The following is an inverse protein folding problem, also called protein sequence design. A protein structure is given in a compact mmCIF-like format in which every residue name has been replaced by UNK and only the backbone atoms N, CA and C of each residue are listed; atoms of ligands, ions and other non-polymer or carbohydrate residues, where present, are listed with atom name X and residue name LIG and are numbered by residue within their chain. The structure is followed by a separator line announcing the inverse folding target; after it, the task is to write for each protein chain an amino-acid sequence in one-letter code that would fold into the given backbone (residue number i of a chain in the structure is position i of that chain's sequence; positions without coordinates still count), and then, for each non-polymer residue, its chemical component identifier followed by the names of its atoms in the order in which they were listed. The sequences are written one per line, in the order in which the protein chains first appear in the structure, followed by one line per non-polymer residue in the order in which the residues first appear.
data_IF_571150986517
#
_entry.id   IF_571150986517
#
_cell.length_a   1.000
_cell.length_b   1.000
_cell.length_c   1.000
_cell.angle_alpha   90.00
_cell.angle_beta   90.00
_cell.angle_gamma   90.00
#
_symmetry.space_group_name_H-M   'P 1'
#
loop_
_entity.id
_entity.type
_entity.pdbx_description
1 polymer ?
#
# COMPACT_ATOMS: atom_id res chain seq x y z
N UNK A 1 -70.25 -49.21 6.72
CA UNK A 1 -70.81 -50.80 6.67
C UNK A 1 -69.00 -51.61 6.36
N UNK A 2 -69.14 -52.48 7.22
CA UNK A 2 -68.15 -54.01 7.12
C UNK A 2 -66.63 -53.13 7.32
N UNK A 3 -65.92 -54.02 8.52
CA UNK A 3 -65.63 -55.20 9.04
C UNK A 3 -64.79 -56.14 8.63
N UNK A 4 -63.47 -56.14 8.83
CA UNK A 4 -62.46 -57.44 9.12
C UNK A 4 -60.99 -57.07 8.88
N UNK A 5 -60.59 -57.82 9.65
CA UNK A 5 -59.82 -58.19 10.87
C UNK A 5 -58.24 -58.52 10.79
N UNK A 6 -57.96 -58.57 12.04
CA UNK A 6 -56.57 -59.32 12.65
C UNK A 6 -56.18 -60.35 12.12
N UNK A 7 -54.87 -60.22 11.94
CA UNK A 7 -54.10 -61.95 11.84
C UNK A 7 -52.26 -60.83 12.92
N UNK A 8 -52.60 -61.23 13.68
CA UNK A 8 -50.96 -61.38 14.74
C UNK A 8 -50.27 -62.91 14.18
N UNK A 9 -49.10 -62.20 14.08
CA UNK A 9 -48.18 -63.24 14.00
C UNK A 9 -46.88 -62.73 14.74
N UNK A 10 -46.61 -63.74 15.77
CA UNK A 10 -45.60 -63.85 16.40
C UNK A 10 -44.36 -64.51 15.74
N UNK A 11 -43.01 -63.74 15.89
CA UNK A 11 -41.51 -63.67 15.56
C UNK A 11 -40.50 -63.85 16.46
N UNK A 12 -40.15 -64.95 16.45
CA UNK A 12 -39.09 -65.07 17.88
C UNK A 12 -37.86 -64.04 18.10
N UNK A 13 -37.64 -63.25 18.60
CA UNK A 13 -36.35 -62.67 18.98
C UNK A 13 -34.52 -63.68 19.15
N UNK A 14 -33.96 -63.01 18.05
CA UNK A 14 -32.62 -63.57 17.85
C UNK A 14 -31.82 -62.50 18.76
N UNK A 15 -31.29 -62.78 19.65
CA UNK A 15 -30.15 -61.39 20.18
C UNK A 15 -28.60 -61.41 19.20
N UNK A 16 -28.66 -60.89 18.49
CA UNK A 16 -27.51 -60.58 18.15
C UNK A 16 -26.43 -59.54 18.79
N UNK A 17 -25.45 -59.64 19.40
CA UNK A 17 -24.55 -58.90 20.13
C UNK A 17 -23.95 -58.14 19.17
N UNK A 18 -23.88 -57.02 18.91
CA UNK A 18 -23.32 -56.29 17.72
C UNK A 18 -22.20 -55.74 18.93
N UNK A 19 -20.69 -55.50 18.85
CA UNK A 19 -19.66 -54.89 19.48
C UNK A 19 -20.05 -53.60 18.73
N UNK A 20 -20.21 -52.49 19.16
CA UNK A 20 -19.94 -51.01 19.22
C UNK A 20 -18.66 -50.58 18.76
N UNK A 21 -18.06 -50.75 17.61
CA UNK A 21 -17.25 -50.20 17.63
C UNK A 21 -17.08 -48.31 17.76
N UNK A 22 -16.19 -48.26 18.47
CA UNK A 22 -16.20 -46.42 19.18
C UNK A 22 -15.58 -45.52 17.76
N UNK A 23 -16.84 -45.32 16.88
CA UNK A 23 -16.10 -44.24 15.97
C UNK A 23 -15.15 -42.89 15.96
N UNK A 24 -14.24 -42.26 15.73
CA UNK A 24 -13.39 -41.29 16.34
C UNK A 24 -13.99 -40.51 16.34
N UNK A 25 -13.49 -39.89 17.48
CA UNK A 25 -14.60 -38.40 18.15
C UNK A 25 -14.79 -37.35 17.10
N UNK A 26 -15.49 -36.62 17.21
CA UNK A 26 -16.01 -35.26 16.35
C UNK A 26 -14.49 -34.27 16.48
N UNK A 27 -13.68 -34.25 15.54
CA UNK A 27 -12.76 -33.41 15.71
C UNK A 27 -13.24 -31.77 16.52
N UNK A 28 -12.23 -31.65 17.37
CA UNK A 28 -12.98 -30.27 18.56
C UNK A 28 -13.15 -29.35 17.51
N UNK A 29 -14.35 -29.08 16.74
CA UNK A 29 -14.65 -27.37 15.95
C UNK A 29 -14.64 -26.08 16.30
N UNK A 30 -14.05 -26.06 18.03
CA UNK A 30 -13.62 -24.77 18.55
C UNK A 30 -12.22 -24.51 18.77
N UNK A 31 -11.64 -25.07 17.81
CA UNK A 31 -9.97 -24.22 18.32
C UNK A 31 -10.24 -23.45 17.28
N UNK A 32 -9.43 -22.14 17.94
CA UNK A 32 -8.72 -21.03 17.22
C UNK A 32 -7.70 -21.55 15.93
N UNK A 33 -7.78 -21.11 14.68
CA UNK A 33 -7.05 -21.59 13.87
C UNK A 33 -5.42 -21.01 14.24
N UNK A 34 -4.53 -21.60 13.75
CA UNK A 34 -3.29 -21.52 14.50
C UNK A 34 -2.66 -20.22 14.03
N UNK A 35 -2.09 -19.46 14.63
CA UNK A 35 -2.01 -17.74 14.30
C UNK A 35 -0.86 -18.49 12.84
N UNK A 36 -1.00 -17.33 12.14
CA UNK A 36 -0.13 -17.35 10.48
C UNK A 36 1.70 -16.97 11.34
N UNK A 37 2.50 -17.45 11.07
CA UNK A 37 3.79 -17.18 11.34
C UNK A 37 4.35 -16.39 10.19
N UNK A 38 4.57 -15.30 10.95
CA UNK A 38 4.78 -13.97 9.87
C UNK A 38 6.23 -14.30 9.46
N UNK A 39 7.11 -14.09 8.11
CA UNK A 39 8.37 -13.99 8.16
C UNK A 39 9.21 -12.90 8.61
N UNK A 40 8.24 -11.66 9.04
CA UNK A 40 9.54 -10.64 9.82
C UNK A 40 8.19 -10.17 10.80
N UNK A 41 8.72 -9.37 11.87
CA UNK A 41 7.86 -8.85 12.80
C UNK A 41 7.81 -7.54 12.59
N UNK A 42 6.70 -6.23 13.15
CA UNK A 42 6.56 -5.23 13.55
C UNK A 42 8.19 -4.49 13.39
N UNK A 43 8.44 -3.42 13.12
CA UNK A 43 9.56 -2.43 13.47
C UNK A 43 9.14 -2.17 14.60
N UNK A 44 8.10 -1.52 15.30
CA UNK A 44 7.54 -1.15 16.66
C UNK A 44 6.68 -1.19 16.96
N UNK A 45 5.83 -1.72 17.96
CA UNK A 45 4.61 -2.15 18.60
C UNK A 45 3.75 -1.07 19.49
N UNK A 46 4.64 0.25 19.64
CA UNK A 46 4.42 1.40 20.49
C UNK A 46 3.30 2.33 19.49
N UNK A 47 3.17 2.10 18.03
CA UNK A 47 2.98 3.10 17.66
C UNK A 47 2.04 2.38 16.46
N UNK A 48 0.72 2.25 16.03
CA UNK A 48 0.16 1.98 14.51
C UNK A 48 1.28 3.13 13.35
N UNK A 49 1.99 2.08 12.17
CA UNK A 49 2.52 2.79 11.19
C UNK A 49 2.01 1.74 9.50
N UNK A 50 1.59 2.91 9.16
CA UNK A 50 1.60 2.21 7.48
C UNK A 50 2.51 2.96 6.81
N UNK A 51 2.24 2.64 5.13
CA UNK A 51 2.73 3.50 3.40
C UNK A 51 4.12 3.52 3.99
N UNK A 52 5.00 2.33 4.28
CA UNK A 52 6.44 2.97 4.52
C UNK A 52 6.74 3.28 3.01
N UNK A 53 7.55 4.75 3.23
CA UNK A 53 8.45 4.94 2.17
C UNK A 53 10.15 5.28 2.95
N UNK A 54 10.65 4.18 2.89
CA UNK A 54 11.98 4.01 3.15
C UNK A 54 13.40 4.79 2.27
N UNK A 55 14.30 5.77 2.81
CA UNK A 55 15.29 6.10 2.39
C UNK A 55 16.55 5.96 2.96
N UNK A 56 17.82 5.91 2.10
CA UNK A 56 18.77 6.18 3.73
C UNK A 56 19.71 7.62 3.22
N UNK A 57 19.49 8.69 4.09
CA UNK A 57 20.14 9.43 4.32
C UNK A 57 21.33 9.53 5.75
N UNK A 58 22.65 10.10 4.86
CA UNK A 58 23.85 9.76 6.17
C UNK A 58 23.97 8.06 6.22
N UNK A 59 24.01 7.33 5.83
CA UNK A 59 24.12 6.31 6.23
C UNK A 59 23.56 5.72 6.99
N UNK A 60 22.16 5.88 7.46
CA UNK A 60 20.71 5.67 8.22
C UNK A 60 19.67 5.27 7.22
N UNK A 61 18.66 4.56 7.56
CA UNK A 61 17.59 4.22 7.10
C UNK A 61 16.19 5.47 8.17
N UNK A 62 16.03 5.98 7.05
CA UNK A 62 14.69 6.49 7.78
C UNK A 62 13.12 6.08 7.08
N UNK A 63 12.64 5.50 7.71
CA UNK A 63 10.89 5.23 6.67
C UNK A 63 10.05 6.47 7.55
N UNK A 64 9.64 7.28 6.54
CA UNK A 64 7.85 7.93 6.74
C UNK A 64 6.92 7.27 6.74
N UNK A 65 6.37 6.75 7.45
CA UNK A 65 5.02 6.34 8.01
C UNK A 65 3.86 7.29 7.96
N UNK A 66 2.39 7.30 7.27
CA UNK A 66 1.22 7.12 7.98
C UNK A 66 1.07 6.53 9.17
N UNK A 67 0.56 7.38 10.11
CA UNK A 67 0.33 7.35 11.33
C UNK A 67 -1.27 6.54 11.77
N UNK A 68 -1.54 5.59 11.77
CA UNK A 68 -2.78 5.09 11.86
C UNK A 68 -3.46 5.37 13.01
N UNK A 69 -4.37 5.90 13.15
CA UNK A 69 -5.17 6.09 14.16
C UNK A 69 -6.83 5.57 14.87
N UNK A 70 -7.48 5.01 15.68
CA UNK A 70 -9.00 5.10 15.76
C UNK A 70 -9.20 6.63 16.39
N UNK A 71 -8.70 7.03 16.86
CA UNK A 71 -9.09 8.56 17.41
C UNK A 71 -8.17 10.01 16.65
N UNK A 72 -9.13 10.82 16.59
CA UNK A 72 -9.04 12.20 16.14
C UNK A 72 -10.25 12.84 16.61
N UNK A 73 -10.40 14.46 17.38
CA UNK A 73 -11.11 14.75 17.11
C UNK A 73 -11.69 15.11 16.28
N UNK A 74 -13.50 14.88 15.69
CA UNK A 74 -14.21 14.78 14.39
C UNK A 74 -13.34 16.02 13.83
N UNK A 75 -13.23 15.87 12.47
CA UNK A 75 -12.93 16.85 11.76
C UNK A 75 -13.34 17.46 11.43
N UNK A 76 -13.58 19.24 12.05
CA UNK A 76 -15.33 19.90 12.01
C UNK A 76 -15.05 20.35 10.84
N UNK A 77 -16.50 19.96 9.93
CA UNK A 77 -17.10 20.37 8.82
C UNK A 77 -16.58 19.15 8.17
N UNK A 78 -16.40 17.65 8.27
CA UNK A 78 -16.94 16.46 7.50
C UNK A 78 -17.96 15.86 7.94
N UNK A 79 -18.87 15.83 6.77
CA UNK A 79 -20.03 14.80 6.48
C UNK A 79 -19.27 13.28 6.95
N UNK A 80 -19.92 12.51 7.96
CA UNK A 80 -19.86 11.22 8.69
C UNK A 80 -19.52 10.61 6.69
N UNK A 81 -18.45 9.91 7.06
CA UNK A 81 -17.90 9.13 5.85
C UNK A 81 -19.43 8.55 5.05
N UNK A 82 -20.00 8.88 4.06
CA UNK A 82 -21.31 8.14 3.74
C UNK A 82 -20.60 6.81 2.63
N UNK A 83 -19.49 6.89 2.48
CA UNK A 83 -19.33 5.82 1.01
C UNK A 83 -17.81 5.40 1.40
N UNK A 84 -17.58 4.19 1.04
CA UNK A 84 -16.39 3.65 1.34
C UNK A 84 -14.50 4.42 0.60
N UNK A 85 -14.68 5.35 0.14
CA UNK A 85 -13.77 6.41 -0.14
C UNK A 85 -12.43 6.12 0.34
N UNK A 86 -12.23 4.91 1.65
CA UNK A 86 -11.13 4.85 3.01
C UNK A 86 -11.57 6.02 3.95
N UNK A 87 -12.25 6.18 4.04
CA UNK A 87 -13.22 6.65 5.02
C UNK A 87 -12.85 6.13 6.84
N UNK A 88 -12.14 4.66 6.47
CA UNK A 88 -11.40 4.08 7.67
C UNK A 88 -9.90 4.85 7.76
N UNK A 89 -9.34 5.05 6.80
CA UNK A 89 -7.99 5.58 7.10
C UNK A 89 -8.36 6.89 7.25
N UNK A 90 -8.22 7.85 8.75
CA UNK A 90 -8.01 8.76 9.20
C UNK A 90 -6.73 9.56 9.54
N UNK A 91 -5.96 9.56 9.07
CA UNK A 91 -4.66 9.57 9.11
C UNK A 91 -4.41 11.14 9.14
N UNK A 92 -3.69 11.72 10.24
CA UNK A 92 -4.02 13.24 10.33
C UNK A 92 -2.50 13.76 10.30
N UNK A 93 -1.54 12.52 10.88
CA UNK A 93 -0.22 12.95 11.08
C UNK A 93 0.51 11.91 10.58
N UNK A 94 2.50 12.13 10.61
CA UNK A 94 3.25 11.75 10.03
C UNK A 94 3.76 10.80 11.33
N UNK A 95 4.41 10.14 10.99
CA UNK A 95 5.85 9.31 11.89
C UNK A 95 6.93 8.71 11.10
N UNK A 96 8.21 9.38 11.93
CA UNK A 96 9.62 8.42 10.95
C UNK A 96 9.92 7.87 11.72
N UNK A 97 10.45 6.63 11.35
CA UNK A 97 11.10 5.45 12.14
C UNK A 97 12.49 5.59 11.70
N UNK A 98 13.82 5.66 12.49
CA UNK A 98 15.19 5.61 11.84
C UNK A 98 15.71 4.56 12.50
N UNK A 99 16.57 4.30 11.44
CA UNK A 99 17.30 2.61 12.07
C UNK A 99 18.45 2.89 11.85
N UNK A 100 19.84 2.13 12.26
CA UNK A 100 20.95 1.91 11.57
C UNK A 100 20.53 0.72 10.62
N UNK A 101 20.27 0.02 10.91
CA UNK A 101 19.38 -1.44 9.81
C UNK A 101 18.46 -1.79 9.96
N UNK A 102 17.87 -2.62 9.19
CA UNK A 102 16.02 -3.04 9.79
C UNK A 102 16.01 -4.04 11.08
N UNK A 103 17.57 -4.46 11.46
CA UNK A 103 17.51 -5.58 12.29
C UNK A 103 17.79 -4.92 13.45
N UNK A 104 18.17 -3.34 13.37
CA UNK A 104 18.73 -2.09 14.87
C UNK A 104 17.71 -1.95 15.60
N UNK A 105 17.76 -1.65 16.70
CA UNK A 105 16.80 -0.86 17.58
C UNK A 105 16.15 0.62 16.55
N UNK A 106 14.73 0.41 16.64
CA UNK A 106 14.49 1.86 16.21
C UNK A 106 13.84 3.02 16.78
N UNK A 107 14.37 3.79 16.26
CA UNK A 107 13.76 5.42 16.93
C UNK A 107 12.61 5.93 16.57
N UNK A 108 11.36 5.85 16.91
CA UNK A 108 10.56 6.87 16.58
C UNK A 108 10.22 7.77 17.07
N UNK A 109 10.17 9.14 15.72
CA UNK A 109 10.35 10.14 15.74
C UNK A 109 8.50 10.80 15.56
N UNK A 110 8.00 11.26 16.67
CA UNK A 110 6.55 11.87 16.52
C UNK A 110 6.89 13.62 16.06
N UNK A 111 5.52 14.03 15.95
CA UNK A 111 5.27 15.11 16.02
C UNK A 111 6.13 16.01 14.52
N UNK A 112 5.85 14.92 13.11
CA UNK A 112 7.08 15.04 12.06
C UNK A 112 5.99 16.25 11.38
N UNK A 113 4.72 15.96 11.17
CA UNK A 113 3.83 17.10 10.57
C UNK A 113 2.45 16.60 10.77
N UNK A 114 1.45 17.21 10.92
CA UNK A 114 0.32 17.31 11.72
C UNK A 114 -0.21 18.12 10.69
N UNK A 115 -2.15 17.73 10.05
CA UNK A 115 -2.66 18.32 9.21
C UNK A 115 -2.75 19.16 9.32
N UNK A 116 -3.10 20.02 11.08
CA UNK A 116 -3.36 21.10 11.53
C UNK A 116 -2.26 22.20 11.16
N UNK A 117 -1.24 22.04 10.51
CA UNK A 117 0.28 22.85 10.27
C UNK A 117 -0.11 23.20 8.74
N UNK A 118 -1.03 22.48 7.77
CA UNK A 118 -0.78 22.51 6.65
C UNK A 118 -2.28 23.32 6.20
N UNK A 119 -2.17 24.82 5.56
CA UNK A 119 -3.16 25.61 5.66
C UNK A 119 -4.46 25.25 4.16
N UNK A 120 -4.02 24.48 3.67
CA UNK A 120 -4.76 23.49 2.79
C UNK A 120 -5.60 22.53 2.25
N UNK A 121 -4.82 21.80 3.39
CA UNK A 121 -5.59 20.63 3.81
C UNK A 121 -6.76 20.66 4.92
N UNK A 122 -7.73 19.53 4.80
CA UNK A 122 -9.04 19.55 5.42
C UNK A 122 -8.95 17.75 6.32
N UNK A 123 -8.52 17.17 5.95
CA UNK A 123 -8.47 15.71 6.08
C UNK A 123 -7.27 14.30 5.28
N UNK A 124 -6.87 13.15 6.01
CA UNK A 124 -6.72 11.87 4.89
C UNK A 124 -5.56 12.49 4.77
N UNK A 125 -4.72 13.05 5.82
CA UNK A 125 -2.94 12.74 5.04
C UNK A 125 -2.17 11.20 5.14
N UNK A 126 -2.45 10.93 3.92
CA UNK A 126 -2.21 9.28 3.50
C UNK A 126 -0.85 9.40 3.39
N UNK A 127 -0.63 8.29 2.47
CA UNK A 127 0.82 7.67 2.18
C UNK A 127 1.67 8.84 1.85
N UNK A 128 3.20 9.31 2.62
CA UNK A 128 3.77 10.31 2.63
C UNK A 128 4.80 9.67 1.36
N UNK A 129 6.02 9.97 1.11
CA UNK A 129 7.41 9.85 0.26
C UNK A 129 8.31 11.09 0.71
N UNK A 130 9.50 10.79 1.03
CA UNK A 130 10.13 11.20 1.08
C UNK A 130 11.50 11.88 0.27
N UNK A 131 12.58 13.00 0.24
CA UNK A 131 13.88 12.97 -0.98
C UNK A 131 14.22 13.91 -0.11
N UNK A 132 15.60 14.09 -0.42
CA UNK A 132 16.72 15.43 -0.25
C UNK A 132 17.43 15.63 -1.49
N UNK A 133 17.60 17.35 -1.01
CA UNK A 133 18.38 17.64 -2.06
C UNK A 133 19.22 19.01 -1.35
N UNK A 134 20.40 19.34 -1.52
CA UNK A 134 21.12 20.34 -1.32
C UNK A 134 20.89 20.70 0.33
N UNK A 135 21.08 20.01 1.28
CA UNK A 135 20.66 20.57 2.40
C UNK A 135 19.41 20.45 3.21
N UNK A 136 18.64 20.06 2.09
CA UNK A 136 17.25 20.19 2.31
C UNK A 136 15.99 18.91 2.34
N UNK A 137 15.54 18.15 3.43
CA UNK A 137 14.71 17.61 2.99
C UNK A 137 13.33 17.04 2.94
N UNK A 138 12.77 16.69 2.05
CA UNK A 138 11.50 17.30 1.56
C UNK A 138 10.50 15.92 1.85
N UNK A 139 8.99 16.20 2.63
CA UNK A 139 8.39 15.49 2.58
C UNK A 139 7.07 15.69 1.88
N UNK A 140 6.49 14.88 0.99
CA UNK A 140 5.54 14.81 0.13
C UNK A 140 4.10 14.01 0.51
N UNK A 141 3.31 14.49 0.48
CA UNK A 141 2.34 13.87 1.17
C UNK A 141 0.90 14.18 0.71
N UNK A 142 -0.16 13.24 0.50
CA UNK A 142 -1.48 13.19 -0.36
C UNK A 142 -2.25 14.29 0.80
N UNK A 143 -3.20 14.99 0.84
CA UNK A 143 -4.38 15.10 1.93
C UNK A 143 -5.21 15.87 0.81
N UNK A 144 -6.57 15.76 1.46
CA UNK A 144 -7.71 16.21 0.73
C UNK A 144 -8.03 17.79 1.16
N UNK A 145 -8.56 18.53 0.36
CA UNK A 145 -8.95 19.82 0.33
C UNK A 145 -10.10 20.04 1.08
N UNK A 146 -10.38 21.10 1.34
CA UNK A 146 -12.12 21.32 1.69
C UNK A 146 -13.11 21.18 0.78
N UNK A 147 -12.84 21.21 -0.76
CA UNK A 147 -13.70 20.49 -1.69
C UNK A 147 -13.92 19.06 -1.93
N UNK A 148 -12.69 18.53 -1.08
CA UNK A 148 -12.94 16.67 -0.90
C UNK A 148 -11.96 16.25 -1.63
N UNK A 149 -11.50 17.09 -2.45
CA UNK A 149 -10.02 16.65 -4.00
C UNK A 149 -8.88 16.31 -2.98
N UNK A 150 -8.24 14.79 -3.24
CA UNK A 150 -6.88 14.65 -3.31
C UNK A 150 -5.53 15.60 -3.67
N UNK A 151 -4.56 16.58 -3.05
CA UNK A 151 -3.44 16.86 -3.53
C UNK A 151 -2.94 16.43 -3.10
N UNK A 152 -1.33 17.00 -3.56
CA UNK A 152 -0.26 16.80 -2.91
C UNK A 152 0.72 17.60 -2.62
N UNK A 153 0.89 17.92 -1.08
CA UNK A 153 1.44 18.79 -0.63
C UNK A 153 2.81 18.53 -0.85
N UNK A 154 3.83 19.17 -0.40
CA UNK A 154 4.94 19.12 0.17
C UNK A 154 5.54 20.23 0.94
N UNK A 155 6.55 19.50 2.03
CA UNK A 155 7.18 20.29 3.37
C UNK A 155 8.22 20.08 3.38
N UNK A 156 9.12 20.62 3.93
CA UNK A 156 10.82 21.00 4.31
C UNK A 156 11.05 21.03 5.15
N UNK A 157 12.50 20.70 5.96
CA UNK A 157 13.23 20.37 7.37
C UNK A 157 14.57 20.66 6.83
N UNK A 158 15.63 20.77 8.03
CA UNK A 158 16.83 20.86 7.53
C UNK A 158 16.99 19.56 8.88
N UNK A 159 16.34 18.99 9.24
CA UNK A 159 16.53 17.25 10.16
C UNK A 159 15.69 16.28 9.06
N UNK A 160 16.69 15.21 8.65
CA UNK A 160 15.70 13.93 7.88
C UNK A 160 14.37 13.52 8.70
N UNK A 161 14.34 13.41 10.58
CA UNK A 161 13.39 13.08 10.98
C UNK A 161 12.46 14.59 11.08
N UNK A 162 12.22 15.58 10.66
CA UNK A 162 11.32 16.59 10.94
C UNK A 162 11.54 17.44 12.35
N UNK A 163 11.19 18.39 12.38
CA UNK A 163 9.70 18.55 12.11
C UNK A 163 9.58 19.26 10.74
N UNK A 164 8.98 19.20 10.00
CA UNK A 164 8.60 19.57 8.55
C UNK A 164 7.31 21.11 8.03
N UNK A 165 8.25 22.27 7.90
CA UNK A 165 7.05 23.10 7.48
C UNK A 165 6.83 22.79 6.12
N UNK A 166 4.70 23.04 6.43
CA UNK A 166 4.35 22.52 5.06
C UNK A 166 4.50 23.78 3.87
N UNK A 167 4.08 23.72 3.09
CA UNK A 167 3.85 25.09 1.64
C UNK A 167 2.75 25.50 1.99
N UNK A 168 2.31 26.63 1.67
CA UNK A 168 0.86 26.95 1.75
C UNK A 168 -0.09 26.64 1.28
N UNK A 169 0.34 26.09 0.18
CA UNK A 169 -0.74 25.61 -1.20
C UNK A 169 0.37 24.51 -1.85
N UNK A 170 -0.41 23.27 -2.11
CA UNK A 170 -0.38 22.13 -2.97
C UNK A 170 0.38 21.94 -4.03
N UNK A 171 1.47 21.60 -4.47
CA UNK A 171 2.07 20.97 -5.75
C UNK A 171 0.92 21.56 -6.59
N UNK A 172 1.22 22.40 -7.65
CA UNK A 172 0.11 23.23 -8.51
C UNK A 172 -0.23 21.95 -10.02
N UNK A 173 -1.78 21.53 -9.82
CA UNK A 173 -1.82 19.98 -10.98
C UNK A 173 -1.50 18.99 -10.04
N UNK A 174 -1.16 18.71 -9.28
CA UNK A 174 -1.26 18.09 -8.55
C UNK A 174 -2.62 17.38 -7.97
N UNK A 175 -2.56 15.79 -8.29
CA UNK A 175 -4.05 15.51 -7.76
C UNK A 175 -4.20 13.66 -7.35
N UNK A 176 -5.08 13.21 -6.91
CA UNK A 176 -4.80 11.49 -6.39
C UNK A 176 -3.94 11.60 -5.45
N UNK A 177 -3.03 10.08 -5.07
CA UNK A 177 -2.47 10.17 -3.70
C UNK A 177 -1.23 9.13 -4.25
N UNK A 178 -0.80 8.80 -3.40
CA UNK A 178 0.79 8.00 -3.07
C UNK A 178 1.89 9.00 -4.29
N UNK A 179 2.17 9.87 -3.55
CA UNK A 179 3.06 10.21 -4.40
C UNK A 179 4.49 9.26 -3.77
N UNK A 180 5.53 8.99 -4.78
CA UNK A 180 6.86 8.61 -4.88
C UNK A 180 7.78 9.08 -5.34
N UNK A 181 9.34 9.99 -4.97
CA UNK A 181 10.01 10.23 -6.13
C UNK A 181 11.04 9.88 -5.90
N UNK A 182 11.55 9.90 -7.08
CA UNK A 182 13.00 9.42 -7.77
C UNK A 182 13.65 10.39 -7.94
N UNK A 183 15.13 10.00 -7.06
CA UNK A 183 16.34 10.91 -7.94
C UNK A 183 16.85 10.05 -8.42
N UNK A 184 17.20 10.38 -9.86
CA UNK A 184 17.99 10.11 -10.69
C UNK A 184 19.33 9.73 -11.21
N UNK A 185 20.27 9.26 -11.60
CA UNK A 185 21.39 9.11 -11.35
C UNK A 185 22.24 10.77 -12.05
N UNK A 186 20.97 11.06 -12.97
CA UNK A 186 21.13 12.46 -14.03
C UNK A 186 21.50 13.53 -12.92
N UNK A 187 20.77 13.55 -12.04
CA UNK A 187 20.24 14.54 -10.72
C UNK A 187 19.41 15.22 -11.20
N UNK A 188 18.06 14.68 -12.12
CA UNK A 188 16.76 14.68 -12.39
C UNK A 188 15.92 14.08 -11.03
N UNK A 189 14.71 14.61 -11.00
CA UNK A 189 13.47 14.39 -9.62
C UNK A 189 12.54 14.10 -10.60
N UNK A 190 11.76 12.69 -10.41
CA UNK A 190 10.29 12.36 -11.09
C UNK A 190 9.33 11.83 -10.13
N UNK A 191 8.07 12.57 -10.21
CA UNK A 191 7.55 11.98 -8.92
C UNK A 191 6.42 11.00 -9.89
N UNK A 192 6.23 9.74 -9.33
CA UNK A 192 4.93 9.03 -9.88
C UNK A 192 4.15 9.20 -8.22
N UNK A 193 2.68 9.01 -8.93
CA UNK A 193 1.71 9.32 -7.97
C UNK A 193 0.34 8.43 -8.35
N UNK A 194 -0.55 8.18 -7.80
CA UNK A 194 -1.91 7.94 -8.24
C UNK A 194 -2.19 6.67 -7.61
N UNK A 195 -3.92 6.59 -7.35
CA UNK A 195 -4.54 5.30 -7.05
C UNK A 195 -6.07 5.55 -6.71
N UNK A 196 -6.60 4.62 -7.71
CA UNK A 196 -8.36 4.32 -7.85
C UNK A 196 -8.87 4.36 -6.51
N UNK A 197 -10.57 4.20 -6.62
CA UNK A 197 -11.30 4.16 -5.53
C UNK A 197 -11.47 5.48 -4.59
N UNK A 198 -10.64 5.28 -3.41
CA UNK A 198 -10.65 6.00 -2.37
C UNK A 198 -9.43 7.05 -2.79
N UNK A 199 -8.40 6.41 -3.52
CA UNK A 199 -7.44 7.65 -4.13
C UNK A 199 -7.72 8.67 -5.14
N UNK A 200 -9.04 8.21 -5.55
CA UNK A 200 -9.12 9.37 -7.01
C UNK A 200 -8.64 9.65 -8.05
N UNK A 201 -8.27 8.86 -8.72
CA UNK A 201 -7.50 8.77 -9.93
C UNK A 201 -8.21 9.07 -10.88
N UNK A 202 -8.98 7.83 -10.80
CA UNK A 202 -10.99 7.92 -11.92
C UNK A 202 -11.30 9.11 -11.75
N UNK A 203 -11.49 10.05 -10.78
CA UNK A 203 -12.16 11.09 -11.06
C UNK A 203 -11.21 12.12 -10.91
N UNK A 204 -10.42 12.44 -12.00
CA UNK A 204 -9.40 13.09 -12.11
C UNK A 204 -9.09 12.62 -13.78
N UNK A 205 -10.62 13.52 -14.79
CA UNK A 205 -10.48 13.22 -16.25
C UNK A 205 -9.45 14.49 -16.68
N UNK A 206 -8.25 14.09 -17.14
CA UNK A 206 -7.49 15.35 -17.74
C UNK A 206 -7.39 16.20 -16.79
N UNK A 207 -7.01 15.74 -15.36
CA UNK A 207 -6.37 16.61 -14.47
C UNK A 207 -7.28 17.48 -13.73
N UNK A 208 -8.83 17.59 -14.10
CA UNK A 208 -9.61 18.42 -13.30
C UNK A 208 -10.38 17.21 -12.39
N UNK A 209 -10.64 17.70 -11.22
CA UNK A 209 -11.52 16.97 -10.31
C UNK A 209 -13.09 16.76 -10.70
N UNK A 210 -13.50 15.52 -10.84
CA UNK A 210 -14.90 15.48 -10.76
C UNK A 210 -15.70 14.86 -9.06
N UNK A 211 -16.15 15.46 -8.53
CA UNK A 211 -16.87 15.06 -7.35
C UNK A 211 -17.78 14.11 -7.18
N UNK A 212 -18.47 14.59 -8.57
CA UNK A 212 -19.67 13.12 -9.35
C UNK A 212 -18.82 12.33 -9.75
N UNK A 213 -17.79 11.94 -10.07
CA UNK A 213 -17.31 11.27 -10.86
C UNK A 213 -16.85 9.39 -10.30
N UNK A 214 -16.80 8.44 -10.92
CA UNK A 214 -17.55 7.02 -10.69
C UNK A 214 -16.86 6.85 -9.36
N UNK A 215 -16.68 5.89 -8.31
CA UNK A 215 -16.12 5.94 -7.24
C UNK A 215 -15.09 4.62 -7.19
N UNK A 216 -15.24 3.84 -8.37
CA UNK A 216 -14.20 2.74 -8.39
C UNK A 216 -14.06 2.68 -9.99
N UNK A 217 -13.01 1.63 -11.10
CA UNK A 217 -12.63 1.90 -11.76
C UNK A 217 -13.80 1.65 -12.75
N UNK A 218 -14.39 2.56 -13.53
CA UNK A 218 -15.66 2.46 -14.35
C UNK A 218 -15.00 1.66 -15.68
N UNK A 219 -14.01 1.40 -16.44
CA UNK A 219 -13.67 0.84 -17.21
C UNK A 219 -14.34 -0.49 -17.56
N UNK A 220 -14.05 -0.97 -18.77
CA UNK A 220 -14.57 -2.30 -19.32
C UNK A 220 -13.62 -3.44 -18.96
N UNK A 221 -13.66 -4.39 -18.95
CA UNK A 221 -12.28 -5.70 -18.23
C UNK A 221 -11.33 -5.43 -19.63
N UNK A 222 -11.97 -5.16 -20.75
CA UNK A 222 -10.86 -5.52 -22.11
C UNK A 222 -10.39 -4.02 -22.21
N UNK A 223 -10.51 -2.84 -21.60
CA UNK A 223 -10.17 -1.72 -22.08
C UNK A 223 -9.02 -1.49 -21.16
N UNK A 224 -7.87 -0.74 -21.86
CA UNK A 224 -6.84 -0.11 -21.19
C UNK A 224 -7.24 0.11 -19.54
N UNK A 225 -6.18 -0.21 -18.73
CA UNK A 225 -6.56 0.00 -17.40
C UNK A 225 -5.64 1.29 -16.79
N UNK A 226 -6.52 1.97 -15.89
CA UNK A 226 -5.56 3.52 -15.10
C UNK A 226 -4.40 2.78 -15.35
N UNK A 227 -3.46 4.04 -15.28
CA UNK A 227 -2.07 4.13 -15.24
C UNK A 227 -1.58 4.81 -14.25
N UNK A 228 -0.76 4.57 -13.73
CA UNK A 228 -0.06 5.84 -12.94
C UNK A 228 0.57 7.31 -12.95
N UNK A 229 0.70 8.00 -12.77
CA UNK A 229 0.84 9.25 -13.25
C UNK A 229 2.31 9.87 -13.11
N UNK A 230 3.11 10.27 -13.38
CA UNK A 230 4.75 10.95 -13.71
C UNK A 230 5.15 12.22 -14.13
N UNK A 231 5.80 12.66 -13.87
CA UNK A 231 6.07 14.27 -13.99
C UNK A 231 7.46 14.24 -13.29
N UNK A 232 8.13 14.82 -14.37
CA UNK A 232 9.48 15.67 -13.68
C UNK A 232 9.25 16.99 -13.09
N UNK A 233 10.08 16.71 -11.99
CA UNK A 233 10.08 17.95 -11.05
C UNK A 233 11.24 19.02 -11.26
N UNK A 234 10.65 20.15 -10.72
CA UNK A 234 11.59 21.61 -11.11
C UNK A 234 13.12 21.18 -9.97
N UNK A 235 13.66 22.15 -10.76
CA UNK A 235 15.30 21.77 -10.27
C UNK A 235 15.23 21.75 -8.53
N UNK A 236 14.57 22.57 -7.97
CA UNK A 236 14.19 22.97 -6.57
C UNK A 236 13.10 21.79 -6.27
N UNK A 237 12.90 20.94 -6.63
CA UNK A 237 11.75 19.33 -6.55
C UNK A 237 10.66 20.10 -5.86
N UNK A 238 10.28 21.57 -6.01
CA UNK A 238 8.87 21.78 -4.79
C UNK A 238 7.58 21.98 -5.99
N UNK A 239 8.05 21.65 -7.09
CA UNK A 239 6.77 21.97 -8.24
C UNK A 239 7.19 20.83 -9.33
N UNK A 240 5.86 20.80 -10.17
CA UNK A 240 5.74 20.15 -11.76
C UNK A 240 6.40 20.91 -12.03
N UNK A 241 7.67 20.18 -13.17
CA UNK A 241 8.18 21.18 -14.27
C UNK A 241 7.52 20.49 -15.62
N UNK A 242 6.24 19.83 -15.54
CA UNK A 242 6.05 19.68 -16.79
C UNK A 242 4.13 19.01 -16.57
N UNK A 243 3.38 19.00 -17.76
CA UNK A 243 2.11 18.14 -16.95
C UNK A 243 2.22 16.64 -16.17
N UNK A 244 1.45 16.28 -15.73
CA UNK A 244 1.75 14.87 -15.47
C UNK A 244 1.14 14.35 -16.57
N UNK A 245 1.47 13.09 -16.82
CA UNK A 245 1.55 12.17 -17.83
C UNK A 245 1.16 10.66 -17.16
N UNK A 246 0.57 9.74 -17.66
CA UNK A 246 0.46 8.27 -17.83
C UNK A 246 1.77 7.60 -17.48
N UNK A 247 2.29 6.77 -16.96
CA UNK A 247 3.08 5.59 -16.69
C UNK A 247 3.05 4.65 -17.08
N UNK A 248 3.02 4.33 -18.62
CA UNK A 248 2.57 3.06 -19.40
C UNK A 248 3.07 1.79 -19.12
N UNK A 249 2.13 0.86 -17.98
CA UNK A 249 2.46 -0.24 -18.00
C UNK A 249 1.60 -1.40 -19.15
N UNK A 250 2.87 -2.48 -19.80
CA UNK A 250 3.09 -3.08 -20.54
C UNK A 250 2.64 -4.67 -20.22
N UNK A 251 2.47 -5.51 -21.16
CA UNK A 251 2.40 -6.70 -20.76
C UNK A 251 3.98 -7.41 -22.15
N UNK A 252 4.00 -8.62 -21.46
CA UNK A 252 5.57 -8.89 -22.62
C UNK A 252 5.46 -8.65 -23.96
N UNK A 253 4.29 -8.30 -24.46
CA UNK A 253 3.84 -8.21 -26.09
C UNK A 253 4.08 -6.73 -26.40
N UNK A 254 4.28 -6.13 -25.18
CA UNK A 254 4.47 -4.42 -25.14
C UNK A 254 2.68 -3.63 -25.39
N UNK A 255 1.93 -4.71 -24.84
CA UNK A 255 0.67 -4.27 -25.06
C UNK A 255 0.15 -3.22 -23.82
N UNK A 256 -0.45 -2.59 -23.45
CA UNK A 256 -1.13 -1.96 -22.40
C UNK A 256 -1.68 -2.76 -21.04
N UNK A 257 -1.36 -2.96 -20.11
CA UNK A 257 -2.28 -3.86 -19.20
C UNK A 257 -3.93 -3.34 -19.38
N UNK A 258 -4.77 -4.35 -19.17
CA UNK A 258 -6.29 -3.68 -19.10
C UNK A 258 -6.80 -4.19 -17.83
N UNK A 259 -8.18 -3.27 -17.69
CA UNK A 259 -8.77 -3.27 -16.20
C UNK A 259 -8.97 -4.63 -16.28
N UNK A 260 -8.79 -5.52 -16.96
CA UNK A 260 -9.17 -7.17 -16.44
C UNK A 260 -8.37 -7.85 -15.08
N UNK A 261 -7.24 -6.86 -16.00
CA UNK A 261 -5.73 -8.02 -15.53
C UNK A 261 -5.44 -7.83 -13.80
N UNK A 262 -6.57 -8.22 -13.18
CA UNK A 262 -6.75 -7.80 -11.67
C UNK A 262 -5.46 -8.10 -10.89
N UNK A 263 -4.77 -9.08 -10.95
CA UNK A 263 -3.39 -8.97 -10.43
C UNK A 263 -2.17 -8.79 -10.92
N UNK A 264 -2.33 -7.87 -11.74
CA UNK A 264 -0.73 -7.24 -12.75
C UNK A 264 -1.68 -5.44 -12.84
N UNK A 265 -2.58 -5.12 -13.11
CA UNK A 265 -3.15 -3.62 -13.18
C UNK A 265 -2.40 -3.23 -12.25
N UNK A 266 -2.02 -2.09 -12.38
CA UNK A 266 -2.07 -0.84 -11.45
C UNK A 266 -3.54 -0.29 -10.52
N UNK A 267 -3.57 -0.04 -9.38
CA UNK A 267 -4.21 -0.04 -8.35
C UNK A 267 -3.20 1.53 -7.55
N UNK A 268 -2.54 1.28 -6.75
CA UNK A 268 -2.00 2.38 -5.87
C UNK A 268 -0.63 1.71 -5.54
N UNK A 269 -0.02 2.93 -4.84
CA UNK A 269 1.38 2.74 -4.01
C UNK A 269 2.72 2.70 -4.93
N UNK A 270 2.42 4.44 -5.55
CA UNK A 270 3.82 3.94 -6.61
C UNK A 270 4.92 4.06 -6.03
N UNK A 271 5.92 3.17 -6.39
CA UNK A 271 7.80 3.31 -5.97
C UNK A 271 8.61 3.01 -6.86
N UNK A 272 9.53 3.79 -7.11
CA UNK A 272 10.26 3.38 -8.18
C UNK A 272 11.76 3.41 -7.61
N UNK A 273 12.63 2.09 -7.98
CA UNK A 273 14.39 2.37 -7.97
C UNK A 273 15.02 1.98 -8.96
N UNK A 274 16.42 1.86 -9.07
CA UNK A 274 16.87 1.53 -10.24
C UNK A 274 17.81 0.21 -9.65
N UNK A 275 18.02 -0.52 -10.21
CA UNK A 275 18.63 -2.07 -10.01
C UNK A 275 19.49 -2.00 -11.99
N UNK A 276 20.89 -2.23 -11.60
CA UNK A 276 21.76 -2.47 -13.47
C UNK A 276 20.99 -2.11 -14.06
N UNK A 277 20.81 -0.20 -13.72
CA UNK A 277 20.77 0.28 -14.93
C UNK A 277 19.34 0.60 -15.54
N UNK A 278 18.87 -0.29 -15.07
CA UNK A 278 16.96 -0.73 -15.26
C UNK A 278 16.32 0.22 -14.32
N UNK A 279 14.81 0.83 -14.57
CA UNK A 279 14.26 1.04 -13.79
C UNK A 279 12.94 0.29 -13.49
N UNK A 280 13.00 -0.19 -11.83
CA UNK A 280 11.74 -1.17 -11.52
C UNK A 280 10.63 -0.04 -10.88
N UNK A 281 9.80 -0.10 -11.53
CA UNK A 281 8.64 0.30 -11.27
C UNK A 281 7.53 -0.84 -10.17
N UNK A 282 7.38 -0.50 -8.97
CA UNK A 282 6.87 -1.20 -8.31
C UNK A 282 5.25 -0.32 -7.61
N UNK A 283 4.27 -1.26 -7.96
CA UNK A 283 3.11 -1.12 -7.39
C UNK A 283 1.80 -2.04 -6.39
N UNK A 284 0.82 -1.50 -5.89
CA UNK A 284 -0.35 -2.05 -5.32
C UNK A 284 -0.82 -2.87 -6.64
N UNK A 285 -1.51 -4.13 -6.66
CA UNK A 285 -2.76 -4.25 -7.55
C UNK A 285 -4.28 -4.15 -7.06
N UNK A 286 -4.29 -3.84 -5.35
CA UNK A 286 -5.89 -3.09 -5.33
C UNK A 286 -6.27 -4.90 -4.81
N UNK A 287 -7.74 -5.19 -5.26
CA UNK A 287 -8.36 -6.41 -4.76
C UNK A 287 -7.65 -7.50 -4.69
N UNK A 288 -6.49 -7.99 -5.49
CA UNK A 288 -5.52 -9.35 -5.53
C UNK A 288 -4.85 -8.85 -4.23
N UNK A 289 -4.56 -7.97 -3.82
CA UNK A 289 -3.55 -7.68 -2.38
C UNK A 289 -1.63 -8.07 -2.64
N UNK A 290 -1.43 -7.65 -4.36
CA UNK A 290 -0.27 -8.02 -4.54
C UNK A 290 0.78 -6.75 -4.28
N UNK A 291 2.15 -6.77 -4.29
CA UNK A 291 2.92 -5.83 -4.84
C UNK A 291 3.82 -6.63 -5.67
N UNK A 292 3.56 -5.64 -7.15
CA UNK A 292 4.26 -6.39 -8.18
C UNK A 292 4.76 -4.94 -8.77
N UNK A 293 6.02 -5.63 -9.76
CA UNK A 293 7.00 -4.72 -10.54
C UNK A 293 6.93 -4.98 -12.21
N UNK A 294 7.16 -3.92 -12.47
CA UNK A 294 7.37 -3.60 -14.59
C UNK A 294 8.96 -3.18 -14.11
N UNK A 295 9.47 -3.56 -15.64
CA UNK A 295 10.65 -2.91 -15.71
C UNK A 295 10.80 -2.25 -17.15
N UNK A 296 11.97 -0.87 -17.14
CA UNK A 296 11.74 0.08 -18.20
C UNK A 296 13.67 0.27 -18.37
N UNK A 297 13.60 1.18 -19.24
CA UNK A 297 14.63 1.49 -19.75
C UNK A 297 14.77 3.26 -19.57
N UNK A 298 13.85 3.87 -19.20
CA UNK A 298 13.53 5.25 -18.97
C UNK A 298 12.79 5.40 -17.71
N UNK A 299 12.88 6.76 -16.96
CA UNK A 299 11.83 6.91 -15.75
C UNK A 299 10.59 7.31 -16.30
N UNK A 300 10.30 7.64 -17.58
CA UNK A 300 8.84 7.55 -18.45
C UNK A 300 8.14 6.49 -18.65
N UNK A 301 9.09 5.30 -18.88
CA UNK A 301 8.51 3.98 -19.35
C UNK A 301 8.48 3.78 -20.93
N UNK A 302 7.86 2.91 -21.39
CA UNK A 302 6.87 1.93 -21.14
C UNK A 302 7.70 1.11 -19.65
N UNK A 303 6.93 0.56 -19.21
CA UNK A 303 7.51 -0.58 -18.09
C UNK A 303 6.91 -2.17 -18.26
N UNK A 304 7.46 -3.00 -18.61
CA UNK A 304 6.90 -3.92 -19.01
C UNK A 304 7.20 -5.06 -17.49
N UNK A 305 5.69 -5.28 -17.50
CA UNK A 305 5.50 -6.25 -16.40
C UNK A 305 6.52 -7.56 -15.99
N UNK A 306 6.82 -7.88 -14.86
CA UNK A 306 7.51 -8.72 -14.48
C UNK A 306 7.20 -9.99 -13.52
N UNK A 307 6.52 -9.74 -12.78
CA UNK A 307 5.80 -10.17 -11.44
C UNK A 307 5.69 -9.36 -10.36
N UNK A 308 5.30 -10.86 -9.50
CA UNK A 308 5.22 -10.57 -7.79
C UNK A 308 6.31 -10.25 -6.96
N UNK A 309 6.22 -9.19 -6.45
CA UNK A 309 6.94 -9.29 -5.53
C UNK A 309 6.96 -9.61 -3.86
N UNK A 310 5.52 -9.54 -3.48
CA UNK A 310 5.32 -9.74 -2.14
C UNK A 310 3.61 -10.07 -2.52
N UNK A 311 3.33 -11.35 -2.26
CA UNK A 311 2.13 -12.32 -1.80
C UNK A 311 1.58 -11.38 -1.08
N UNK A 312 0.15 -11.68 -0.94
CA UNK A 312 -1.16 -11.02 -0.17
C UNK A 312 -0.15 -11.00 1.22
N UNK A 313 -0.70 -9.59 2.22
CA UNK A 313 -0.72 -9.89 3.66
C UNK A 313 -2.04 -10.02 4.37
N UNK A 314 -2.12 -10.06 5.61
CA UNK A 314 -3.02 -9.52 6.49
C UNK A 314 -3.55 -8.20 6.50
N UNK A 315 -5.02 -7.50 5.75
CA UNK A 315 -5.29 -6.46 5.91
C UNK A 315 -5.19 -5.92 4.79
N UNK A 316 -5.95 -4.64 3.84
CA UNK A 316 -6.30 -4.64 2.91
C UNK A 316 -5.46 -3.70 1.91
N UNK A 317 -4.87 -2.77 2.71
CA UNK A 317 -3.77 -1.66 1.73
C UNK A 317 -2.63 -2.21 2.03
N UNK A 318 -1.97 -2.45 0.79
CA UNK A 318 -0.60 -3.72 1.01
C UNK A 318 0.17 -2.12 0.20
N UNK A 319 0.99 -1.17 0.78
CA UNK A 319 2.19 -0.29 0.53
C UNK A 319 3.74 -0.53 0.81
N UNK A 320 4.41 0.11 -0.08
CA UNK A 320 5.73 -0.58 0.01
C UNK A 320 6.92 0.22 -0.26
N UNK A 321 8.18 0.01 -0.28
CA UNK A 321 9.04 0.55 -0.42
C UNK A 321 10.44 0.09 -0.66
N UNK A 322 11.43 0.23 -1.49
CA UNK A 322 12.64 -0.81 -1.87
C UNK A 322 13.53 0.02 -1.79
N UNK A 323 14.24 -0.59 -0.73
CA UNK A 323 16.20 0.55 -1.12
C UNK A 323 17.01 -0.12 -0.66
N UNK A 324 18.10 0.09 -1.18
CA UNK A 324 19.45 -0.42 -1.05
C UNK A 324 20.25 -0.15 0.13
N UNK A 325 20.64 -0.52 1.20
CA UNK A 325 21.71 -0.42 2.43
C UNK A 325 22.48 -1.33 2.45
N UNK A 326 23.75 -0.92 2.18
CA UNK A 326 25.10 -1.53 2.87
C UNK A 326 25.15 -2.93 1.97
N UNK A 327 24.87 -2.68 0.52
CA UNK A 327 24.77 -3.90 -0.54
C UNK A 327 24.20 -4.66 -0.03
N UNK A 328 22.62 -4.57 0.89
CA UNK A 328 21.58 -5.32 0.29
C UNK A 328 20.51 -4.36 0.25
N UNK A 329 19.64 -5.54 -0.28
CA UNK A 329 18.26 -4.66 -0.57
C UNK A 329 16.88 -4.99 0.18
N UNK A 330 16.14 -4.36 0.94
CA UNK A 330 15.02 -4.36 1.62
C UNK A 330 13.93 -4.02 0.98
N UNK A 331 12.89 -4.41 1.17
CA UNK A 331 11.26 -4.16 1.24
C UNK A 331 11.13 -4.05 2.44
N UNK A 332 10.39 -2.81 2.82
CA UNK A 332 9.77 -2.14 4.00
C UNK A 332 8.10 -2.43 3.12
N UNK A 333 7.39 -3.15 4.25
CA UNK A 333 5.70 -3.57 3.57
C UNK A 333 5.03 -2.94 4.56
N UNK A 334 3.65 -2.64 4.80
CA UNK A 334 2.51 -2.41 5.96
C UNK A 334 2.09 -3.99 6.09
N UNK A 335 1.31 -4.32 7.51
CA UNK A 335 -0.05 -5.62 7.33
C UNK A 335 -0.89 -5.58 8.85
N UNK A 336 -2.00 -6.12 9.00
CA UNK A 336 -2.30 -5.90 10.42
C UNK A 336 -2.06 -6.56 11.47
N UNK A 337 -0.62 -7.11 11.59
CA UNK A 337 -0.23 -8.14 12.73
C UNK A 337 -0.66 -7.84 14.15
N UNK A 338 -0.23 -6.42 14.29
CA UNK A 338 -0.74 -6.16 15.58
C UNK A 338 -2.03 -5.84 16.46
N UNK A 339 -2.96 -5.26 15.12
CA UNK A 339 -4.41 -5.31 15.50
C UNK A 339 -5.63 -6.06 15.13
N UNK A 340 -4.78 -6.86 13.73
CA UNK A 340 -6.36 -7.47 12.62
C UNK A 340 -7.01 -6.52 12.22
N UNK A 341 -7.08 -5.21 12.27
CA UNK A 341 -7.69 -4.07 11.84
C UNK A 341 -7.04 -3.66 10.94
N UNK A 342 -7.86 -3.73 9.44
CA UNK A 342 -7.40 -3.13 8.20
C UNK A 342 -6.95 -1.35 7.99
N UNK A 343 -7.30 -0.91 9.43
CA UNK A 343 -7.05 0.58 9.75
C UNK A 343 -6.05 1.08 10.61
N UNK A 344 -5.31 0.11 11.51
CA UNK A 344 -4.21 -0.23 12.32
C UNK A 344 -3.35 -0.85 12.04
N UNK A 345 -2.37 -0.37 10.91
CA UNK A 345 -1.48 -1.25 10.16
C UNK A 345 -0.28 -1.11 11.18
N UNK A 346 0.68 -1.88 10.95
CA UNK A 346 2.25 -1.96 11.49
C UNK A 346 3.00 -1.71 10.29
N UNK A 347 4.65 -1.53 10.02
CA UNK A 347 5.64 -1.69 8.76
C UNK A 347 5.94 -2.64 9.59
N UNK A 348 7.25 -3.62 8.59
CA UNK A 348 7.77 -4.36 8.81
C UNK A 348 8.56 -4.41 7.85
N UNK A 349 9.75 -5.14 8.00
CA UNK A 349 11.21 -4.84 6.41
C UNK A 349 11.45 -6.55 6.54
N UNK A 350 11.71 -7.08 5.20
CA UNK A 350 12.56 -7.81 4.62
C UNK A 350 12.86 -7.79 3.95
N UNK A 351 14.40 -8.22 3.82
CA UNK A 351 15.35 -8.68 3.11
C UNK A 351 14.73 -8.85 1.65
N UNK A 352 15.41 -8.22 0.29
CA UNK A 352 14.88 -8.56 -0.97
C UNK A 352 15.77 -8.69 -1.83
N UNK A 353 15.93 -10.01 -2.68
CA UNK A 353 16.94 -10.28 -3.20
C UNK A 353 16.26 -10.71 -4.93
N UNK A 354 17.56 -10.58 -5.67
CA UNK A 354 17.26 -10.54 -7.18
C UNK A 354 18.17 -11.56 -7.76
N UNK A 355 17.37 -12.40 -8.74
CA UNK A 355 17.77 -13.40 -9.33
C UNK A 355 19.24 -12.87 -10.63
N UNK A 356 19.35 -13.60 -11.01
CA UNK A 356 20.74 -13.30 -12.25
C UNK A 356 20.41 -12.61 -13.25
N UNK A 357 18.80 -13.00 -13.72
CA UNK A 357 18.38 -11.99 -14.70
C UNK A 357 17.74 -11.10 -14.26
N UNK A 358 18.15 -10.28 -13.18
CA UNK A 358 17.68 -9.17 -12.62
C UNK A 358 15.98 -9.03 -12.17
N UNK A 359 15.22 -10.48 -12.38
CA UNK A 359 13.72 -10.61 -11.68
C UNK A 359 14.15 -10.11 -10.10
N UNK A 360 13.14 -10.73 -9.38
CA UNK A 360 12.89 -10.39 -8.06
C UNK A 360 12.58 -11.55 -7.57
N UNK A 361 12.70 -12.01 -6.78
CA UNK A 361 12.22 -13.09 -5.77
C UNK A 361 10.64 -12.71 -5.56
N UNK A 362 9.95 -13.44 -5.79
CA UNK A 362 8.37 -13.22 -4.83
C UNK A 362 8.96 -13.78 -3.53
N UNK A 363 8.10 -12.83 -2.58
CA UNK A 363 8.39 -13.18 -0.83
C UNK A 363 6.55 -13.49 -0.49
N UNK A 364 6.99 -14.61 0.02
CA UNK A 364 5.95 -15.06 1.01
C UNK A 364 5.91 -14.60 1.95
N UNK A 365 4.58 -13.33 2.88
CA UNK A 365 5.16 -12.70 4.41
C UNK A 365 5.01 -13.54 5.52
N UNK A 366 4.28 -15.07 4.56
CA UNK A 366 4.31 -15.80 6.08
C UNK A 366 5.16 -17.09 6.05
N UNK A 367 5.35 -17.77 7.08
CA UNK A 367 6.35 -19.17 7.18
C UNK A 367 6.06 -20.49 7.12
N UNK A 368 5.99 -21.05 6.44
CA UNK A 368 4.92 -22.56 6.22
C UNK A 368 5.74 -22.94 7.02
N UNK A 369 5.48 -23.63 8.38
CA UNK A 369 6.12 -24.86 9.23
C UNK A 369 6.23 -25.79 8.18
N UNK A 370 7.78 -26.42 8.25
CA UNK A 370 7.88 -27.75 7.28
C UNK A 370 7.60 -28.66 8.86
#
# INVERSE_FOLDING_TARGET
MTRHANRLSLVIAALGMAALGAGPAPANQDAPAPKPHYLSQPLVTSVYTADPSAHVFGGRIYVYASHDTEEGPPLADVEPFKNSEGGAFKMRDYVVLSMANPQAPVQVHRNVLDIADVPWAARQMWAPDAAYRNGTYYLYFPAKDRAGAFRIGVATSKQPAGPFRARPEPIKGSFSIDPAVFVDDDGKSYMYFGGLSGGQLQKNIGGVYDPNGPGGDPRAKDEQAFMPQVAKLRGDILEFAEKPREALIVDEKGKPLLSGDGDRRFFEASWMHKYRGKYYFSYSTGGSHFIVYAVGSSPYGPFTYKGKILLPVDGWTTHHSIVEHKGRWWLFYADTQLSGKTWLRNVKATELFYNRDGTIRTIDPFVTRK
#
